data_IF_614534952878
#
_entry.id   IF_614534952878
#
_cell.length_a   1.000
_cell.length_b   1.000
_cell.length_c   1.000
_cell.angle_alpha   90.00
_cell.angle_beta   90.00
_cell.angle_gamma   90.00
#
_symmetry.space_group_name_H-M   'P 1'
#
loop_
_entity.id
_entity.type
_entity.pdbx_description
1 polymer ?
#
# COMPACT_ATOMS: atom_id res chain seq x y z
N UNK A 1 33.02 24.31 3.58
CA UNK A 1 33.84 23.24 3.96
C UNK A 1 33.27 21.85 4.04
N UNK A 2 32.77 21.84 5.75
CA UNK A 2 31.94 21.31 6.55
C UNK A 2 30.69 20.57 6.35
N UNK A 3 29.84 21.78 5.91
CA UNK A 3 28.55 22.06 5.91
C UNK A 3 27.67 21.03 4.51
N UNK A 4 28.82 21.63 3.24
CA UNK A 4 28.57 20.73 2.13
C UNK A 4 28.54 19.09 1.94
N UNK A 5 29.34 18.49 3.06
CA UNK A 5 29.93 17.06 3.37
C UNK A 5 28.69 16.45 3.82
N UNK A 6 28.42 17.15 4.83
CA UNK A 6 27.55 16.34 5.83
C UNK A 6 26.27 16.53 5.08
N UNK A 7 25.85 17.89 4.12
CA UNK A 7 24.47 17.61 3.61
C UNK A 7 24.50 16.49 2.20
N UNK A 8 25.98 16.06 1.54
CA UNK A 8 25.85 14.87 0.69
C UNK A 8 25.90 13.80 1.43
N UNK A 9 26.38 13.29 2.59
CA UNK A 9 26.28 12.35 3.24
C UNK A 9 24.61 11.99 3.75
N UNK A 10 23.82 13.39 3.75
CA UNK A 10 22.84 12.67 4.82
C UNK A 10 21.65 12.56 3.18
N UNK A 11 22.23 13.49 1.88
CA UNK A 11 21.53 12.71 0.98
C UNK A 11 21.41 11.44 0.04
N UNK A 12 22.55 11.06 0.28
CA UNK A 12 22.85 9.66 -0.06
C UNK A 12 22.36 8.94 1.12
N UNK A 13 22.08 9.23 2.15
CA UNK A 13 21.09 8.25 2.97
C UNK A 13 20.00 8.10 3.01
N UNK A 14 19.44 9.24 2.68
CA UNK A 14 18.03 9.40 2.53
C UNK A 14 17.96 8.99 1.32
N UNK A 15 18.66 9.00 -0.28
CA UNK A 15 18.45 8.03 -1.67
C UNK A 15 18.47 6.54 -1.01
N UNK A 16 19.32 6.08 -0.14
CA UNK A 16 19.42 4.38 0.31
C UNK A 16 18.16 4.07 0.58
N UNK A 17 17.65 5.21 1.79
CA UNK A 17 16.75 4.64 2.26
C UNK A 17 15.22 4.29 1.52
N UNK A 18 14.99 5.27 0.45
CA UNK A 18 13.97 5.73 -0.50
C UNK A 18 14.47 4.30 -1.62
N UNK A 19 15.78 4.17 -1.81
CA UNK A 19 15.66 2.20 -2.77
C UNK A 19 15.44 1.46 -2.09
N UNK A 20 15.25 1.15 -0.52
CA UNK A 20 15.36 0.36 -0.23
C UNK A 20 13.28 -0.18 0.10
N UNK A 21 12.78 1.10 0.59
CA UNK A 21 11.52 1.19 0.61
C UNK A 21 10.91 0.63 -0.81
N UNK A 22 11.42 1.71 -2.02
CA UNK A 22 10.90 0.65 -3.28
C UNK A 22 11.09 -0.49 -3.63
N UNK A 23 12.30 -1.29 -3.49
CA UNK A 23 12.57 -2.69 -3.12
C UNK A 23 11.79 -3.41 -2.52
N UNK A 24 11.51 -2.78 -1.42
CA UNK A 24 10.45 -3.82 -0.77
C UNK A 24 9.21 -3.95 -0.83
N UNK A 25 8.43 -2.54 -1.26
CA UNK A 25 7.45 -2.64 -1.84
C UNK A 25 6.78 -3.40 -2.85
N UNK A 26 8.31 -3.43 -3.71
CA UNK A 26 7.93 -4.33 -5.26
C UNK A 26 7.85 -6.28 -4.51
N UNK A 27 8.91 -6.21 -3.58
CA UNK A 27 9.29 -7.91 -2.93
C UNK A 27 7.65 -8.07 -2.38
N UNK A 28 7.25 -7.26 -1.85
CA UNK A 28 5.33 -7.40 -1.15
C UNK A 28 4.82 -7.49 -2.06
N UNK A 29 4.64 -7.21 -3.09
CA UNK A 29 4.16 -7.12 -4.54
C UNK A 29 3.57 -8.54 -4.90
N UNK A 30 5.33 -8.77 -5.31
CA UNK A 30 5.71 -10.03 -5.91
C UNK A 30 5.36 -10.75 -4.52
N UNK A 31 5.26 -11.05 -3.42
CA UNK A 31 4.74 -12.10 -2.57
C UNK A 31 3.51 -12.13 -2.83
N UNK A 32 2.52 -11.51 -2.55
CA UNK A 32 1.33 -11.23 -2.19
C UNK A 32 0.53 -11.56 -3.74
N UNK A 33 1.25 -11.78 -4.84
CA UNK A 33 0.97 -12.23 -6.30
C UNK A 33 0.89 -13.56 -6.44
N UNK A 34 2.34 -13.79 -5.53
CA UNK A 34 2.41 -15.45 -5.71
C UNK A 34 1.90 -16.34 -4.38
N UNK A 35 1.68 -15.74 -3.30
CA UNK A 35 0.08 -16.22 -2.01
C UNK A 35 -0.97 -16.37 -2.68
N UNK A 36 -1.48 -15.37 -3.53
CA UNK A 36 -2.45 -15.35 -4.44
C UNK A 36 -2.94 -15.95 -4.92
N UNK A 37 -1.81 -16.92 -6.03
CA UNK A 37 -1.66 -17.77 -6.96
C UNK A 37 -1.87 -18.95 -6.02
N UNK A 38 -1.31 -19.17 -5.11
CA UNK A 38 -1.21 -20.72 -4.44
C UNK A 38 -2.86 -20.72 -3.35
N UNK A 39 -3.41 -19.67 -2.95
CA UNK A 39 -4.91 -19.41 -2.69
C UNK A 39 -5.61 -20.41 -3.72
N UNK A 40 -5.66 -19.67 -5.16
CA UNK A 40 -6.15 -20.64 -6.09
C UNK A 40 -6.23 -21.77 -6.41
N UNK A 41 -5.10 -22.19 -6.32
CA UNK A 41 -4.76 -23.47 -6.39
C UNK A 41 -5.21 -24.02 -5.47
N UNK A 42 -5.02 -23.88 -4.04
CA UNK A 42 -5.90 -24.51 -3.16
C UNK A 42 -7.29 -24.53 -2.87
N UNK A 43 -7.92 -23.41 -3.07
CA UNK A 43 -9.43 -23.32 -3.53
C UNK A 43 -9.85 -24.55 -4.98
N UNK A 44 -9.13 -24.80 -5.73
CA UNK A 44 -9.29 -25.61 -6.78
C UNK A 44 -9.50 -27.03 -6.10
N UNK A 45 -7.73 -27.51 -5.35
CA UNK A 45 -8.08 -28.61 -4.94
C UNK A 45 -8.61 -28.67 -3.94
N UNK A 46 -9.58 -28.00 -2.90
CA UNK A 46 -10.83 -27.68 -2.31
C UNK A 46 -11.92 -28.69 -2.61
N UNK A 47 -12.36 -28.27 -4.51
CA UNK A 47 -13.17 -28.01 -4.93
C UNK A 47 -13.21 -29.82 -5.39
N UNK A 48 -11.71 -29.92 -5.47
CA UNK A 48 -11.81 -31.65 -6.15
C UNK A 48 -12.03 -32.69 -5.28
N UNK A 49 -11.34 -32.54 -4.28
CA UNK A 49 -11.41 -33.03 -2.60
C UNK A 49 -13.08 -33.47 -2.21
N UNK A 50 -14.00 -31.99 -2.22
CA UNK A 50 -15.21 -32.31 -2.16
C UNK A 50 -16.06 -33.12 -3.34
N UNK A 51 -15.46 -33.25 -4.40
CA UNK A 51 -15.95 -34.06 -5.49
C UNK A 51 -15.89 -35.66 -5.44
N UNK A 52 -14.46 -35.95 -4.98
CA UNK A 52 -13.89 -37.26 -4.75
C UNK A 52 -14.39 -37.80 -3.62
N UNK A 53 -14.47 -37.07 -2.44
CA UNK A 53 -14.77 -37.86 -1.25
C UNK A 53 -15.95 -37.32 -0.55
N UNK A 54 -16.84 -36.27 -0.97
CA UNK A 54 -18.29 -35.47 -0.35
C UNK A 54 -17.55 -34.53 0.36
N UNK A 55 -18.55 -33.15 0.46
CA UNK A 55 -17.85 -32.36 1.36
C UNK A 55 -18.21 -32.20 2.98
N UNK A 56 -18.20 -33.69 3.42
CA UNK A 56 -18.27 -34.08 5.12
C UNK A 56 -16.98 -34.73 5.02
N UNK A 57 -16.67 -35.42 4.10
CA UNK A 57 -15.27 -35.48 4.54
C UNK A 57 -14.17 -35.20 4.84
N UNK A 58 -13.65 -35.76 6.41
CA UNK A 58 -12.84 -35.18 6.94
C UNK A 58 -11.29 -34.36 6.04
N UNK A 59 -11.01 -35.12 4.63
CA UNK A 59 -9.97 -34.26 4.30
C UNK A 59 -10.85 -33.61 3.44
N UNK A 60 -12.14 -32.99 3.24
CA UNK A 60 -12.39 -31.96 2.38
C UNK A 60 -12.97 -30.94 3.56
N UNK A 61 -13.19 -31.05 4.68
CA UNK A 61 -13.25 -29.97 5.62
C UNK A 61 -11.51 -29.58 6.07
N UNK A 62 -10.67 -30.27 6.50
CA UNK A 62 -9.54 -30.05 6.80
C UNK A 62 -9.06 -29.14 5.03
N UNK A 63 -9.33 -29.27 4.05
CA UNK A 63 -8.40 -28.58 2.95
C UNK A 63 -9.17 -27.23 3.18
N UNK A 64 -10.85 -27.18 3.42
CA UNK A 64 -11.21 -25.88 3.42
C UNK A 64 -11.15 -25.09 3.98
N UNK A 65 -10.81 -25.20 5.80
CA UNK A 65 -10.50 -24.48 7.10
C UNK A 65 -8.89 -24.26 6.58
N UNK A 66 -8.20 -25.28 6.28
CA UNK A 66 -6.58 -24.13 5.88
C UNK A 66 -6.95 -23.20 4.56
N UNK A 67 -7.73 -23.91 4.20
CA UNK A 67 -7.58 -22.30 2.73
C UNK A 67 -8.51 -21.23 3.28
N UNK A 68 -9.40 -21.26 3.68
CA UNK A 68 -10.22 -19.83 4.84
C UNK A 68 -8.75 -19.28 5.23
N UNK A 69 -8.45 -20.16 6.26
CA UNK A 69 -7.60 -19.93 7.65
C UNK A 69 -6.25 -18.62 6.31
N UNK A 70 -5.67 -19.43 6.17
CA UNK A 70 -4.69 -18.52 5.05
C UNK A 70 -5.25 -17.21 4.07
N UNK A 71 -6.21 -17.53 3.77
CA UNK A 71 -6.89 -16.40 3.34
C UNK A 71 -7.27 -14.94 4.05
N UNK A 72 -7.65 -15.15 5.04
CA UNK A 72 -8.23 -14.37 5.98
C UNK A 72 -6.43 -14.09 6.57
N UNK A 73 -5.65 -14.83 6.95
CA UNK A 73 -4.57 -14.48 7.48
C UNK A 73 -3.49 -13.32 6.22
N UNK A 74 -3.69 -13.75 4.90
CA UNK A 74 -3.29 -13.33 3.58
C UNK A 74 -3.88 -11.71 3.56
N UNK A 75 -5.21 -11.34 3.90
CA UNK A 75 -5.95 -10.61 3.90
C UNK A 75 -5.73 -9.05 4.73
N UNK A 76 -5.28 -9.86 6.35
CA UNK A 76 -4.81 -8.91 7.50
C UNK A 76 -3.67 -8.47 6.76
N UNK A 77 -2.76 -9.47 6.55
CA UNK A 77 -1.41 -8.78 6.36
C UNK A 77 -1.22 -8.01 4.81
N UNK A 78 -2.02 -8.05 4.25
CA UNK A 78 -2.20 -6.61 2.88
C UNK A 78 -2.91 -5.78 3.72
N UNK A 79 -3.82 -5.76 4.33
CA UNK A 79 -4.56 -4.64 4.90
C UNK A 79 -3.62 -3.81 5.83
N UNK A 80 -3.05 -4.74 6.55
CA UNK A 80 -2.37 -3.82 7.62
C UNK A 80 -1.01 -3.13 6.58
N UNK A 81 -0.95 -3.99 5.28
CA UNK A 81 0.57 -3.18 4.22
C UNK A 81 -0.12 -2.00 4.22
N UNK A 82 -1.56 -1.65 3.21
CA UNK A 82 -2.29 -0.73 2.88
C UNK A 82 -2.35 0.41 4.14
N UNK A 83 -2.78 0.39 4.99
CA UNK A 83 -2.55 1.21 6.18
C UNK A 83 -0.99 2.35 6.01
N UNK A 84 -0.17 0.74 6.62
CA UNK A 84 1.13 1.40 6.26
C UNK A 84 1.50 2.45 5.35
N UNK A 85 1.22 2.43 3.47
CA UNK A 85 1.05 3.24 3.14
C UNK A 85 0.27 4.34 2.67
N UNK A 86 -1.24 3.84 3.28
CA UNK A 86 -2.07 5.69 3.49
C UNK A 86 -1.40 6.45 4.19
N UNK A 87 -1.00 5.75 5.94
CA UNK A 87 0.14 6.40 6.92
C UNK A 87 1.16 7.88 6.37
N UNK A 88 1.78 6.55 5.23
CA UNK A 88 3.08 7.45 4.64
C UNK A 88 2.37 8.32 3.63
N UNK A 89 0.98 8.16 2.97
CA UNK A 89 0.78 8.95 1.70
C UNK A 89 0.62 10.55 2.70
N UNK A 90 0.05 10.36 3.96
CA UNK A 90 -0.80 11.62 5.11
C UNK A 90 0.67 12.37 4.90
N UNK A 91 1.63 11.30 5.65
CA UNK A 91 2.55 12.38 6.07
C UNK A 91 3.62 13.03 4.80
N UNK A 92 3.23 12.32 3.57
CA UNK A 92 3.94 13.31 2.98
C UNK A 92 2.94 14.33 2.48
N UNK A 93 1.63 14.81 2.44
CA UNK A 93 0.71 15.85 2.63
C UNK A 93 0.95 16.74 3.43
N UNK A 94 1.26 16.23 4.31
CA UNK A 94 1.28 17.10 6.22
C UNK A 94 2.51 17.57 5.87
N UNK A 95 3.50 17.22 5.16
CA UNK A 95 5.19 17.92 4.49
C UNK A 95 5.22 18.96 3.82
N UNK A 96 4.75 18.30 2.82
CA UNK A 96 3.75 19.35 1.97
C UNK A 96 3.46 20.99 2.22
N UNK A 97 2.34 20.84 2.67
CA UNK A 97 1.68 21.38 3.38
C UNK A 97 2.89 22.80 4.11
N UNK A 98 3.07 21.62 5.26
CA UNK A 98 4.49 22.60 6.11
C UNK A 98 5.78 23.56 4.91
N UNK A 99 5.82 22.69 3.40
CA UNK A 99 6.59 23.45 3.00
C UNK A 99 6.05 24.79 2.15
N UNK A 100 4.71 24.34 2.15
CA UNK A 100 3.68 25.90 1.53
C UNK A 100 4.08 27.16 2.71
N UNK A 101 3.22 26.42 3.72
CA UNK A 101 3.62 27.55 4.91
C UNK A 101 5.09 28.49 4.94
N UNK A 102 5.55 27.74 4.90
CA UNK A 102 7.42 28.53 4.78
C UNK A 102 7.47 29.15 3.36
N UNK A 103 6.59 29.11 2.63
CA UNK A 103 6.91 29.79 1.49
C UNK A 103 5.76 31.17 1.80
N UNK A 104 5.22 31.15 2.67
CA UNK A 104 4.11 32.02 2.85
C UNK A 104 2.84 31.78 2.25
N UNK A 105 2.64 30.67 1.73
CA UNK A 105 1.56 30.03 0.95
C UNK A 105 0.45 29.37 1.92
N UNK A 106 -0.62 29.81 2.17
CA UNK A 106 -1.75 29.33 3.48
C UNK A 106 -2.37 28.46 2.01
N UNK A 107 -2.20 27.18 2.24
CA UNK A 107 -3.17 25.94 2.03
C UNK A 107 -3.28 25.35 2.35
N UNK A 108 -5.06 25.15 2.50
CA UNK A 108 -5.77 24.07 3.41
C UNK A 108 -5.20 22.58 2.47
N UNK A 109 -5.40 21.44 3.57
CA UNK A 109 -5.38 20.38 3.00
C UNK A 109 -5.80 19.88 2.14
N UNK A 110 -6.83 20.63 2.17
CA UNK A 110 -8.37 19.59 1.31
C UNK A 110 -7.80 20.75 -0.56
N UNK A 111 -7.14 21.30 -0.37
CA UNK A 111 -6.61 22.02 -1.40
C UNK A 111 -5.14 20.76 -2.11
N UNK A 112 -4.26 20.76 -1.05
CA UNK A 112 -3.66 19.86 -1.61
C UNK A 112 -3.82 18.47 -1.83
N UNK A 113 -4.85 17.99 -1.26
CA UNK A 113 -5.75 16.83 -1.98
C UNK A 113 -6.05 17.06 -3.45
N UNK A 114 -6.95 17.98 -4.02
CA UNK A 114 -6.81 18.48 -5.15
C UNK A 114 -6.07 18.44 -6.00
N UNK A 115 -5.00 19.01 -5.59
CA UNK A 115 -3.90 19.06 -6.39
C UNK A 115 -3.60 17.94 -6.18
N UNK A 116 -3.23 16.79 -5.35
CA UNK A 116 -2.83 15.55 -5.70
C UNK A 116 -3.70 14.85 -7.01
N UNK A 117 -4.84 14.91 -6.81
CA UNK A 117 -5.84 14.35 -7.51
C UNK A 117 -6.10 14.69 -9.16
N UNK A 118 -5.90 16.00 -8.88
CA UNK A 118 -6.05 16.73 -10.46
C UNK A 118 -4.45 17.06 -11.29
N UNK A 119 -3.40 17.02 -10.64
CA UNK A 119 -2.53 16.75 -10.97
C UNK A 119 -1.40 18.54 -11.48
N UNK A 120 -2.69 19.65 -10.72
CA UNK A 120 -2.36 20.60 -10.53
C UNK A 120 -0.81 21.54 -9.94
N UNK A 121 0.40 20.65 -10.15
CA UNK A 121 1.24 21.42 -9.31
C UNK A 121 2.44 22.15 -9.62
N UNK A 122 1.75 23.00 -10.99
CA UNK A 122 2.75 23.81 -11.24
C UNK A 122 2.54 25.07 -10.89
N UNK A 123 1.13 25.57 -9.94
CA UNK A 123 0.81 26.56 -9.14
C UNK A 123 2.20 27.23 -8.31
N UNK A 124 2.86 26.11 -7.78
CA UNK A 124 3.96 26.49 -6.84
C UNK A 124 5.40 26.99 -7.73
N UNK A 125 5.56 26.64 -8.88
CA UNK A 125 6.71 27.54 -9.87
C UNK A 125 6.86 28.83 -10.02
N UNK A 126 5.49 29.65 -10.13
CA UNK A 126 5.28 31.06 -9.93
C UNK A 126 6.49 31.51 -8.98
N UNK A 127 6.90 32.60 -9.01
CA UNK A 127 8.35 33.47 -8.34
C UNK A 127 9.19 33.00 -7.58
N UNK A 128 9.87 31.91 -8.06
CA UNK A 128 11.41 31.68 -7.62
C UNK A 128 12.05 32.36 -7.56
N UNK A 129 12.02 33.59 -8.88
CA UNK A 129 13.16 34.48 -9.09
C UNK A 129 13.42 35.42 -7.94
N UNK A 130 12.36 35.69 -7.09
CA UNK A 130 11.97 36.54 -6.01
C UNK A 130 12.48 36.20 -4.77
N UNK A 131 12.41 34.99 -4.47
CA UNK A 131 12.44 34.05 -3.74
C UNK A 131 13.77 33.58 -3.34
N UNK A 132 14.17 33.91 -1.63
CA UNK A 132 15.07 33.69 -0.94
C UNK A 132 15.94 31.95 -0.99
N UNK A 133 17.13 31.82 -0.92
CA UNK A 133 17.63 30.02 -0.32
C UNK A 133 16.31 29.17 0.00
N UNK A 134 15.37 29.90 1.24
CA UNK A 134 14.63 29.12 2.01
C UNK A 134 13.55 28.58 1.30
N UNK A 135 13.02 29.58 0.13
CA UNK A 135 11.96 29.50 -0.43
C UNK A 135 12.19 27.68 -2.06
N UNK A 136 13.73 27.88 -2.41
CA UNK A 136 13.91 27.44 -3.82
C UNK A 136 14.26 25.68 -2.69
N UNK A 137 14.64 25.96 -1.58
CA UNK A 137 14.89 24.56 -0.55
C UNK A 137 13.48 24.15 -0.45
N UNK A 138 12.14 24.54 -0.19
CA UNK A 138 10.96 24.47 0.30
C UNK A 138 10.53 23.64 -0.69
N UNK A 139 10.28 24.06 -2.55
CA UNK A 139 10.10 24.03 -3.93
C UNK A 139 10.77 22.85 -3.91
N UNK A 140 12.20 22.00 -3.69
CA UNK A 140 12.46 20.91 -3.88
C UNK A 140 12.42 20.24 -3.07
N UNK A 141 12.16 20.10 -2.14
CA UNK A 141 11.30 19.43 -0.96
C UNK A 141 9.70 19.13 -1.31
N UNK A 142 8.91 20.21 -2.09
CA UNK A 142 7.98 19.42 -2.41
C UNK A 142 7.41 18.71 -3.36
N UNK A 143 8.40 19.40 -4.55
CA UNK A 143 8.97 18.26 -6.31
C UNK A 143 9.27 16.46 -5.19
N UNK A 144 9.85 16.35 -4.31
CA UNK A 144 10.57 15.28 -3.83
C UNK A 144 9.64 14.67 -3.39
N UNK A 145 7.97 15.38 -2.64
CA UNK A 145 7.47 14.34 -1.74
C UNK A 145 6.14 14.42 -3.02
N UNK A 146 5.94 15.03 -3.93
CA UNK A 146 4.77 15.06 -5.04
C UNK A 146 5.44 13.43 -5.80
N UNK A 147 6.85 13.73 -6.46
CA UNK A 147 7.35 12.05 -6.76
C UNK A 147 7.29 10.79 -5.60
N UNK A 148 6.90 11.24 -4.49
CA UNK A 148 6.56 10.18 -3.46
C UNK A 148 5.60 9.56 -3.06
N UNK A 149 4.01 11.05 -3.39
CA UNK A 149 3.34 10.77 -3.35
C UNK A 149 2.62 9.87 -4.55
N UNK A 150 3.21 9.75 -5.71
CA UNK A 150 3.16 9.47 -7.56
C UNK A 150 3.61 7.63 -7.14
N UNK A 151 4.22 7.42 -6.55
CA UNK A 151 4.81 6.75 -5.91
C UNK A 151 4.13 5.80 -4.81
N UNK A 152 3.34 6.34 -3.97
CA UNK A 152 2.98 5.76 -2.57
C UNK A 152 1.38 5.59 -3.73
N UNK A 153 0.67 5.93 -4.41
CA UNK A 153 -0.03 5.85 -5.40
C UNK A 153 -0.35 4.79 -6.28
N UNK A 154 0.99 4.64 -6.33
CA UNK A 154 0.78 2.98 -7.58
C UNK A 154 0.95 1.73 -6.55
N UNK A 155 1.79 2.10 -5.05
CA UNK A 155 1.55 1.00 -4.18
C UNK A 155 0.08 0.59 -4.12
N UNK A 156 0.02 1.67 -3.43
CA UNK A 156 -2.11 1.27 -3.01
C UNK A 156 -2.92 0.89 -3.58
N UNK A 157 -2.71 0.79 -5.36
CA UNK A 157 -3.61 0.86 -6.58
C UNK A 157 -3.52 -0.45 -6.59
N UNK A 158 -1.98 -1.07 -6.73
CA UNK A 158 -1.72 -2.37 -6.61
C UNK A 158 -1.78 -3.53 -5.86
N UNK A 159 -2.53 -2.68 -3.75
CA UNK A 159 -2.83 -3.66 -3.46
C UNK A 159 -4.71 -3.60 -3.64
N UNK A 160 -5.14 -2.09 -3.95
CA UNK A 160 -6.23 -2.60 -4.38
C UNK A 160 -6.36 -3.45 -4.77
N UNK A 161 -5.94 -4.18 -6.16
CA UNK A 161 -5.68 -4.63 -7.29
C UNK A 161 -5.74 -5.91 -6.69
N UNK A 162 -5.40 -6.31 -5.67
CA UNK A 162 -4.87 -7.42 -5.13
C UNK A 162 -6.22 -8.35 -4.07
N UNK A 163 -6.59 -6.78 -3.42
CA UNK A 163 -7.89 -6.89 -2.59
C UNK A 163 -9.80 -6.78 -3.51
N UNK A 164 -9.20 -6.54 -4.76
CA UNK A 164 -10.55 -6.59 -5.51
C UNK A 164 -10.37 -8.59 -5.96
N UNK A 165 -9.32 -9.07 -6.60
CA UNK A 165 -8.71 -10.00 -6.86
C UNK A 165 -9.32 -11.21 -5.96
N UNK A 166 -8.92 -11.39 -4.57
CA UNK A 166 -9.33 -11.75 -3.44
C UNK A 166 -10.62 -11.93 -2.76
N UNK A 167 -11.94 -10.09 -3.08
CA UNK A 167 -13.32 -10.25 -3.03
C UNK A 167 -13.54 -11.83 -3.86
N UNK A 168 -13.22 -11.78 -5.05
CA UNK A 168 -13.98 -13.34 -5.76
C UNK A 168 -13.73 -14.65 -5.07
N UNK A 169 -12.95 -14.52 -4.07
CA UNK A 169 -12.32 -15.52 -3.78
C UNK A 169 -13.24 -15.98 -2.69
N UNK A 170 -13.66 -14.82 -1.71
CA UNK A 170 -14.53 -14.95 -0.79
C UNK A 170 -15.86 -14.82 -0.50
N UNK A 171 -16.36 -14.29 -1.82
CA UNK A 171 -18.06 -14.25 -1.90
C UNK A 171 -18.40 -15.69 -1.89
N UNK A 172 -17.40 -16.87 -2.23
CA UNK A 172 -18.23 -18.46 -2.64
C UNK A 172 -18.54 -19.04 -0.99
N UNK A 173 -17.46 -18.42 0.30
CA UNK A 173 -17.09 -19.13 1.61
C UNK A 173 -17.84 -18.51 2.42
N UNK A 174 -19.01 -17.48 2.38
CA UNK A 174 -19.26 -16.67 3.67
C UNK A 174 -20.45 -16.98 4.70
N UNK A 175 -21.27 -18.23 4.48
CA UNK A 175 -21.92 -18.69 5.13
C UNK A 175 -22.07 -19.83 5.83
N UNK A 176 -20.64 -20.45 5.62
CA UNK A 176 -20.10 -21.66 6.62
C UNK A 176 -19.10 -22.15 7.81
N UNK A 177 -19.28 -20.89 8.14
CA UNK A 177 -17.68 -21.20 9.06
C UNK A 177 -17.50 -20.07 10.43
N UNK A 178 -18.56 -19.67 11.14
CA UNK A 178 -18.27 -19.30 12.82
C UNK A 178 -18.80 -19.68 13.67
N UNK A 179 -19.27 -21.61 13.66
CA UNK A 179 -18.86 -22.46 14.85
C UNK A 179 -18.18 -23.63 14.00
N UNK A 180 -16.78 -23.74 15.06
CA UNK A 180 -16.21 -24.77 15.72
C UNK A 180 -17.08 -26.21 15.64
N UNK A 181 -18.19 -26.15 16.38
CA UNK A 181 -19.22 -26.88 16.82
C UNK A 181 -19.86 -27.58 15.69
N UNK A 182 -20.30 -26.70 14.54
CA UNK A 182 -20.75 -26.83 13.16
C UNK A 182 -20.21 -27.66 12.55
N UNK A 183 -18.69 -27.51 12.21
CA UNK A 183 -17.71 -28.71 11.81
C UNK A 183 -17.50 -29.66 12.46
N UNK A 184 -17.46 -29.80 13.49
CA UNK A 184 -17.67 -30.95 14.71
C UNK A 184 -18.60 -32.02 14.34
N UNK A 185 -20.05 -31.53 14.00
CA UNK A 185 -21.31 -32.60 14.45
C UNK A 185 -21.98 -32.78 13.13
N UNK A 186 -21.73 -32.15 11.98
CA UNK A 186 -22.38 -32.68 10.68
C UNK A 186 -21.10 -33.99 9.87
#
# INVERSE_FOLDING_TARGET
GKQNTRFLTSMRRISSIKRDSSAIARDIKTRGEGIYKRLQKMEAFSKDMEAKYGVNSALSRIVRAQHLSLSHGFRDAMFEYNEAEMLQRENCKTRIQRQLEIMGKDISGEQIEDMIENGKWDVFSGNLLTDGKAARSALNEIENRHKELLELESRIRDVHDLFLQMALLVEEQGDMLDNIETNVLE
#
